data_IF_904980270098
#
_entry.id   IF_904980270098
#
_cell.length_a   1.000
_cell.length_b   1.000
_cell.length_c   1.000
_cell.angle_alpha   90.00
_cell.angle_beta   90.00
_cell.angle_gamma   90.00
#
_symmetry.space_group_name_H-M   'P 1'
#
loop_
_entity.id
_entity.type
_entity.pdbx_description
1 polymer ?
#
# COMPACT_ATOMS: atom_id res chain seq x y z
N UNK A 1 -16.00 0.41 52.35
CA UNK A 1 -16.58 0.23 51.19
C UNK A 1 -14.94 0.13 49.84
N UNK A 2 -15.05 -1.35 49.34
CA UNK A 2 -13.65 -1.14 48.65
C UNK A 2 -14.13 -1.32 46.95
N UNK A 3 -14.15 -0.12 46.52
CA UNK A 3 -15.08 -0.23 44.82
C UNK A 3 -13.36 -1.09 44.14
N UNK A 4 -14.68 -2.18 43.76
CA UNK A 4 -13.14 -2.68 42.52
C UNK A 4 -13.74 -2.41 41.08
N UNK A 5 -12.28 -2.09 40.47
CA UNK A 5 -12.06 -1.27 38.71
C UNK A 5 -12.00 -2.97 38.74
N UNK A 6 -13.22 -3.12 37.54
CA UNK A 6 -12.98 -4.28 36.59
C UNK A 6 -12.71 -3.94 35.69
N UNK A 7 -11.35 -4.54 35.49
CA UNK A 7 -10.32 -4.28 33.95
C UNK A 7 -11.04 -4.43 32.52
N UNK A 8 -11.67 -3.75 32.14
CA UNK A 8 -12.57 -4.45 31.38
C UNK A 8 -10.80 -4.84 29.74
N UNK A 9 -10.24 -6.02 29.59
CA UNK A 9 -9.97 -6.55 28.44
C UNK A 9 -10.61 -6.45 27.58
N UNK A 10 -10.56 -5.24 26.65
CA UNK A 10 -10.30 -5.21 25.07
C UNK A 10 -9.82 -6.55 24.44
N UNK A 11 -10.10 -7.69 24.28
CA UNK A 11 -9.73 -7.97 23.38
C UNK A 11 -10.38 -8.09 21.63
N UNK A 12 -9.02 -6.94 21.24
CA UNK A 12 -9.13 -6.75 20.06
C UNK A 12 -9.69 -8.43 18.98
N UNK A 13 -11.27 -8.10 18.56
CA UNK A 13 -11.78 -9.21 18.07
C UNK A 13 -11.46 -8.69 16.56
N UNK A 14 -10.50 -9.60 16.01
CA UNK A 14 -10.27 -9.86 14.72
C UNK A 14 -11.64 -10.35 14.37
N UNK A 15 -12.62 -9.77 13.39
CA UNK A 15 -14.00 -10.09 12.91
C UNK A 15 -13.36 -10.84 12.13
N UNK A 16 -13.41 -12.02 11.94
CA UNK A 16 -13.56 -13.00 10.75
C UNK A 16 -14.86 -13.14 10.00
N UNK A 17 -14.70 -11.88 8.79
CA UNK A 17 -15.97 -12.04 8.44
C UNK A 17 -15.97 -13.63 7.43
N UNK A 18 -17.03 -14.02 7.33
CA UNK A 18 -17.15 -15.13 6.53
C UNK A 18 -16.72 -14.98 5.09
N UNK A 19 -16.27 -15.72 4.83
CA UNK A 19 -15.79 -15.83 3.15
C UNK A 19 -17.12 -15.81 2.15
N UNK A 20 -17.48 -14.81 2.05
CA UNK A 20 -18.20 -15.06 0.70
C UNK A 20 -17.26 -15.03 -1.02
N UNK A 21 -17.04 -16.15 -0.75
CA UNK A 21 -16.48 -17.04 -2.54
C UNK A 21 -17.27 -16.29 -3.26
N UNK A 22 -17.34 -15.04 -4.09
CA UNK A 22 -17.93 -14.62 -5.25
C UNK A 22 -16.75 -14.95 -5.82
N UNK A 23 -16.69 -15.60 -7.37
CA UNK A 23 -15.53 -15.68 -8.24
C UNK A 23 -16.30 -14.46 -9.10
N UNK A 24 -15.08 -13.10 -8.73
CA UNK A 24 -14.68 -11.87 -9.77
C UNK A 24 -13.74 -11.83 -10.03
N UNK A 25 -12.20 -12.91 -9.50
CA UNK A 25 -11.32 -12.70 -9.80
C UNK A 25 -10.69 -13.68 -11.06
N UNK A 26 -10.47 -12.83 -12.35
CA UNK A 26 -10.35 -13.84 -13.30
C UNK A 26 -8.99 -13.32 -13.22
N UNK A 27 -8.25 -12.64 -12.67
CA UNK A 27 -6.32 -12.47 -12.14
C UNK A 27 -5.90 -13.19 -12.79
N UNK A 28 -4.66 -13.41 -13.17
CA UNK A 28 -3.85 -14.80 -13.19
C UNK A 28 -3.21 -15.32 -12.33
N UNK A 29 -4.12 -15.76 -11.42
CA UNK A 29 -4.18 -16.34 -10.31
C UNK A 29 -3.66 -17.65 -10.50
N UNK A 30 -2.43 -18.11 -9.95
CA UNK A 30 -1.72 -19.30 -10.14
C UNK A 30 -2.61 -20.16 -9.24
N UNK A 31 -3.76 -20.87 -9.67
CA UNK A 31 -4.71 -21.50 -8.98
C UNK A 31 -4.37 -23.15 -9.42
N UNK A 32 -3.61 -23.64 -7.96
CA UNK A 32 -3.40 -25.18 -8.07
C UNK A 32 -4.57 -26.31 -8.78
N UNK A 33 -4.37 -27.48 -9.16
CA UNK A 33 -5.13 -28.03 -9.81
C UNK A 33 -6.16 -28.93 -9.00
N UNK A 34 -6.34 -28.58 -7.39
CA UNK A 34 -6.96 -28.66 -6.49
C UNK A 34 -8.14 -27.29 -5.93
N UNK A 35 -7.71 -26.24 -6.81
CA UNK A 35 -8.32 -24.77 -6.76
C UNK A 35 -7.79 -23.88 -5.52
N UNK A 36 -6.68 -24.80 -4.73
CA UNK A 36 -6.11 -23.66 -3.89
C UNK A 36 -5.38 -22.77 -4.47
N UNK A 37 -5.21 -21.32 -4.10
CA UNK A 37 -4.17 -20.00 -4.26
C UNK A 37 -2.50 -20.34 -3.45
N UNK A 38 -2.06 -21.04 -5.03
CA UNK A 38 -0.61 -20.91 -5.07
C UNK A 38 -0.07 -19.63 -4.49
N UNK A 39 0.68 -19.53 -3.42
CA UNK A 39 1.87 -18.68 -2.69
C UNK A 39 3.19 -19.54 -2.86
N UNK A 40 4.36 -18.89 -3.33
CA UNK A 40 5.46 -19.70 -3.30
C UNK A 40 6.86 -19.24 -2.01
N UNK A 41 5.96 -18.10 -1.40
CA UNK A 41 6.49 -17.70 -0.53
C UNK A 41 6.75 -18.57 0.89
N UNK A 42 7.88 -19.37 1.56
CA UNK A 42 7.88 -19.81 2.58
C UNK A 42 8.01 -19.18 4.19
N UNK A 43 7.93 -17.90 3.64
CA UNK A 43 8.13 -16.89 5.12
C UNK A 43 7.00 -16.26 5.11
N UNK A 44 6.20 -16.53 4.18
CA UNK A 44 4.58 -15.79 4.83
C UNK A 44 3.58 -16.93 4.90
N UNK A 45 3.51 -16.52 6.31
CA UNK A 45 2.12 -17.59 7.11
C UNK A 45 1.08 -16.93 7.19
N UNK A 46 0.01 -17.73 6.25
CA UNK A 46 -1.35 -17.38 5.49
C UNK A 46 -2.28 -16.74 6.75
N UNK A 47 -1.99 -17.42 7.71
CA UNK A 47 -3.22 -16.63 9.02
C UNK A 47 -1.98 -15.66 9.61
N UNK A 48 -0.87 -14.87 9.26
CA UNK A 48 -0.40 -14.01 9.73
C UNK A 48 -1.39 -12.93 9.04
N UNK A 49 -1.39 -11.35 9.93
CA UNK A 49 -2.34 -10.15 9.38
C UNK A 49 -2.29 -10.07 8.26
N UNK A 50 -0.82 -9.86 7.52
CA UNK A 50 -0.31 -10.03 6.23
C UNK A 50 -0.46 -10.91 5.11
N UNK A 51 -0.60 -12.17 5.43
CA UNK A 51 -0.90 -13.23 4.54
C UNK A 51 -2.06 -12.79 3.51
N UNK A 52 -3.07 -12.40 3.26
CA UNK A 52 -4.13 -12.19 2.88
C UNK A 52 -3.67 -11.35 1.77
N UNK A 53 -2.99 -9.99 2.54
CA UNK A 53 -2.88 -8.86 1.78
C UNK A 53 -1.73 -9.71 0.73
N UNK A 54 -0.40 -10.08 1.07
CA UNK A 54 0.70 -10.98 0.21
C UNK A 54 -0.28 -11.65 -1.09
N UNK A 55 -0.81 -12.28 -0.46
CA UNK A 55 -1.55 -13.56 -1.41
C UNK A 55 -2.05 -12.63 -2.47
N UNK A 56 -3.17 -12.08 -2.57
CA UNK A 56 -4.03 -10.63 -3.07
C UNK A 56 -2.76 -10.39 -3.93
N UNK A 57 -2.09 -9.15 -3.27
CA UNK A 57 -1.09 -8.41 -4.22
C UNK A 57 -0.28 -9.42 -5.26
N UNK A 58 0.11 -10.78 -5.22
CA UNK A 58 1.18 -11.90 -5.93
C UNK A 58 0.20 -12.02 -7.16
N UNK A 59 -1.23 -12.49 -6.52
CA UNK A 59 -2.26 -12.98 -7.92
C UNK A 59 -2.46 -11.62 -8.35
N UNK A 60 -2.83 -10.87 -8.38
CA UNK A 60 -2.90 -9.36 -9.21
C UNK A 60 -1.37 -8.71 -10.11
N UNK A 61 -0.03 -9.45 -9.70
CA UNK A 61 0.94 -9.24 -9.88
C UNK A 61 1.50 -7.86 -9.83
N UNK A 62 1.02 -7.18 -8.77
CA UNK A 62 1.39 -6.11 -8.25
C UNK A 62 2.74 -6.19 -7.26
N UNK A 63 3.18 -6.94 -6.94
CA UNK A 63 4.33 -7.32 -6.18
C UNK A 63 4.99 -8.95 -6.98
N UNK A 64 6.59 -9.10 -6.56
CA UNK A 64 7.13 -10.30 -6.39
C UNK A 64 7.82 -10.62 -5.03
N UNK A 65 8.06 -12.03 -5.12
CA UNK A 65 9.28 -12.34 -4.23
C UNK A 65 10.37 -11.38 -4.16
N UNK A 66 11.19 -11.37 -2.75
CA UNK A 66 12.72 -11.08 -3.00
C UNK A 66 13.59 -12.05 -3.94
N UNK A 67 12.96 -13.27 -4.01
CA UNK A 67 13.31 -14.52 -4.56
C UNK A 67 12.00 -15.56 -4.99
N UNK A 68 11.91 -16.56 -5.60
CA UNK A 68 11.17 -17.25 -5.91
C UNK A 68 10.43 -18.36 -4.86
N UNK A 69 11.24 -18.29 -3.38
CA UNK A 69 10.61 -18.96 -2.97
C UNK A 69 10.56 -17.92 -1.38
N UNK A 70 10.89 -16.73 -1.22
CA UNK A 70 10.96 -15.64 -0.05
C UNK A 70 10.05 -14.14 -0.66
N UNK A 71 9.68 -13.78 0.23
CA UNK A 71 8.66 -12.43 -0.28
C UNK A 71 9.42 -11.33 1.14
N UNK A 72 10.18 -12.14 1.97
CA UNK A 72 10.86 -10.54 3.18
C UNK A 72 9.85 -9.90 3.85
N UNK A 73 8.84 -10.43 4.75
CA UNK A 73 7.30 -9.35 4.93
C UNK A 73 8.18 -8.48 5.93
N UNK A 74 9.04 -8.79 6.88
CA UNK A 74 9.80 -7.74 7.74
C UNK A 74 10.81 -7.13 7.40
N UNK A 75 11.29 -7.21 6.04
CA UNK A 75 12.56 -6.57 5.35
C UNK A 75 11.71 -5.15 4.94
N UNK A 76 12.35 -3.77 4.57
CA UNK A 76 12.04 -2.35 4.62
C UNK A 76 11.73 -2.70 2.90
N UNK A 77 11.14 -2.24 2.35
CA UNK A 77 10.94 -1.61 0.88
C UNK A 77 11.55 -0.45 0.53
N UNK A 78 12.17 -0.48 -0.50
CA UNK A 78 13.15 1.27 -1.10
C UNK A 78 11.89 1.55 -1.93
N UNK A 79 12.60 2.53 -1.96
CA UNK A 79 11.77 3.85 -2.90
C UNK A 79 11.46 3.08 -4.15
N UNK A 80 12.37 2.69 -4.93
CA UNK A 80 12.57 1.52 -6.46
C UNK A 80 11.17 0.91 -6.35
N UNK A 81 11.32 -0.10 -5.50
CA UNK A 81 10.17 -1.28 -4.88
C UNK A 81 8.55 -0.61 -4.36
N UNK A 82 8.73 1.01 -3.92
CA UNK A 82 7.60 1.44 -4.16
C UNK A 82 6.82 1.94 -5.37
N UNK A 83 7.79 2.53 -6.15
CA UNK A 83 7.68 2.80 -7.49
C UNK A 83 6.92 1.73 -8.51
N UNK A 84 7.79 0.52 -8.47
CA UNK A 84 7.12 -0.71 -9.19
C UNK A 84 5.44 -0.92 -8.40
N UNK A 85 5.22 -1.08 -7.62
CA UNK A 85 4.20 -1.31 -6.89
C UNK A 85 3.04 -0.29 -7.02
N UNK A 86 3.38 1.04 -6.92
CA UNK A 86 2.32 2.41 -7.54
C UNK A 86 2.53 2.09 -8.75
N UNK A 87 3.01 1.93 -10.15
CA UNK A 87 2.74 2.05 -11.12
C UNK A 87 2.03 0.52 -11.72
N UNK A 88 2.24 -0.92 -11.47
CA UNK A 88 1.65 -2.02 -11.45
C UNK A 88 0.63 -1.73 -10.65
N UNK A 89 -0.63 -1.35 -9.46
CA UNK A 89 -1.50 -0.83 -9.18
C UNK A 89 -2.40 -0.11 -9.69
N UNK A 90 -2.10 0.99 -10.36
CA UNK A 90 -1.90 2.14 -11.18
C UNK A 90 -2.84 1.39 -12.51
N UNK A 91 -1.99 0.52 -12.84
CA UNK A 91 -2.10 0.17 -14.29
C UNK A 91 -3.20 -0.72 -14.42
N UNK A 92 -3.25 -1.71 -13.12
CA UNK A 92 -4.33 -2.94 -13.04
C UNK A 92 -5.62 -2.02 -12.48
N UNK A 93 -5.87 -1.15 -11.91
CA UNK A 93 -6.88 -0.24 -11.43
C UNK A 93 -7.31 0.82 -12.70
N UNK A 94 -6.55 0.99 -13.58
CA UNK A 94 -7.00 2.35 -14.63
C UNK A 94 -7.13 0.97 -16.11
N UNK A 95 -7.15 -0.26 -15.80
CA UNK A 95 -7.49 -1.34 -17.39
C UNK A 95 -6.20 -1.01 -18.15
N UNK A 96 -5.09 -0.14 -18.01
CA UNK A 96 -3.89 -0.32 -19.26
C UNK A 96 -3.06 -1.37 -19.54
N UNK A 97 -2.88 -2.35 -19.22
CA UNK A 97 -2.56 -3.41 -19.34
C UNK A 97 -0.91 -3.19 -19.93
N UNK A 98 -0.40 -2.17 -19.51
CA UNK A 98 0.83 -2.10 -19.70
C UNK A 98 2.05 -2.93 -20.01
N UNK A 99 2.40 -3.32 -20.96
CA UNK A 99 4.08 -4.35 -20.71
C UNK A 99 5.34 -3.68 -20.31
N UNK A 100 5.50 -3.54 -19.01
CA UNK A 100 7.00 -3.11 -18.18
C UNK A 100 7.73 -4.20 -18.71
N UNK A 101 7.91 -5.44 -19.26
CA UNK A 101 8.91 -5.97 -19.79
C UNK A 101 9.89 -5.70 -20.87
N UNK A 102 8.60 -5.49 -21.66
CA UNK A 102 9.31 -4.54 -23.05
C UNK A 102 10.09 -3.25 -22.57
N UNK A 103 10.18 -2.52 -21.56
CA UNK A 103 9.92 -1.31 -21.55
C UNK A 103 11.56 -1.12 -20.58
N UNK A 104 12.17 -2.30 -20.09
CA UNK A 104 12.95 -2.51 -19.42
C UNK A 104 13.97 -1.31 -19.89
N UNK A 105 14.27 -0.80 -18.41
CA UNK A 105 15.35 -0.10 -18.21
C UNK A 105 16.64 -0.07 -17.38
N UNK A 106 17.87 0.19 -17.50
CA UNK A 106 18.93 0.51 -16.45
C UNK A 106 18.66 1.94 -15.77
N UNK A 107 18.57 1.72 -14.78
CA UNK A 107 18.27 0.95 -13.73
C UNK A 107 16.92 0.22 -13.27
N UNK A 108 16.94 -0.90 -12.84
CA UNK A 108 15.70 -2.08 -13.25
C UNK A 108 13.94 -1.53 -12.91
N UNK A 109 13.97 -0.58 -11.75
CA UNK A 109 12.56 0.63 -11.71
C UNK A 109 12.58 1.65 -12.52
N UNK A 110 13.31 2.33 -13.45
CA UNK A 110 13.51 3.05 -14.43
C UNK A 110 11.68 2.79 -14.92
N UNK A 111 11.37 2.02 -15.68
CA UNK A 111 10.86 2.38 -16.39
C UNK A 111 8.79 2.52 -16.05
N UNK A 112 9.86 1.61 -14.17
CA UNK A 112 8.10 2.14 -13.67
C UNK A 112 7.90 3.36 -13.15
N UNK A 113 9.21 4.18 -12.65
CA UNK A 113 9.17 5.08 -12.47
C UNK A 113 8.86 6.18 -13.43
N UNK A 114 8.90 5.76 -14.66
CA UNK A 114 8.87 6.59 -15.95
C UNK A 114 7.29 6.82 -16.02
N UNK A 115 6.84 5.83 -15.87
CA UNK A 115 5.08 5.63 -15.60
C UNK A 115 4.49 6.56 -14.72
N UNK A 116 5.33 6.18 -13.46
CA UNK A 116 4.58 7.13 -12.46
C UNK A 116 4.75 8.42 -12.61
N UNK A 117 5.93 9.18 -13.37
CA UNK A 117 6.08 10.54 -13.38
C UNK A 117 4.91 10.98 -14.36
N UNK A 118 4.63 10.12 -15.76
CA UNK A 118 3.96 10.46 -16.89
C UNK A 118 2.34 10.67 -16.19
N UNK A 119 2.13 9.57 -15.75
CA UNK A 119 0.68 9.43 -14.96
C UNK A 119 0.47 10.58 -13.47
N UNK A 120 1.42 11.20 -13.48
CA UNK A 120 0.98 11.91 -12.20
C UNK A 120 1.15 11.47 -10.61
N UNK A 121 1.69 10.42 -10.68
CA UNK A 121 1.59 9.25 -9.71
C UNK A 121 3.21 9.92 -8.70
N UNK A 122 3.89 9.90 -8.79
CA UNK A 122 5.47 10.91 -9.00
C UNK A 122 5.28 12.23 -9.48
N UNK A 123 5.64 13.38 -8.13
CA UNK A 123 5.49 14.58 -8.44
C UNK A 123 6.78 15.29 -7.69
N UNK A 124 7.76 15.68 -8.78
CA UNK A 124 9.17 16.58 -8.44
C UNK A 124 8.98 18.09 -9.46
N UNK A 125 9.11 18.78 -8.44
CA UNK A 125 9.06 20.27 -9.52
C UNK A 125 10.21 20.51 -10.09
N UNK A 126 11.70 20.17 -9.34
CA UNK A 126 12.62 20.29 -10.11
C UNK A 126 13.10 19.26 -11.13
N UNK A 127 12.58 17.77 -11.59
CA UNK A 127 12.54 17.52 -12.48
C UNK A 127 11.56 18.35 -13.73
N UNK A 128 10.08 18.24 -13.39
CA UNK A 128 8.95 19.28 -13.78
C UNK A 128 9.70 20.24 -14.75
N UNK A 129 10.72 21.11 -13.86
CA UNK A 129 11.58 22.39 -14.11
C UNK A 129 13.17 21.92 -14.95
N UNK A 130 12.87 20.76 -15.23
CA UNK A 130 14.58 20.13 -15.92
C UNK A 130 15.53 20.24 -14.88
N UNK A 131 15.69 20.79 -13.83
CA UNK A 131 16.77 21.13 -13.02
C UNK A 131 17.21 19.99 -12.67
N UNK A 132 16.59 18.41 -12.52
CA UNK A 132 17.23 17.37 -11.44
C UNK A 132 16.43 16.10 -12.76
N UNK A 133 17.33 15.13 -13.35
CA UNK A 133 17.08 14.00 -14.02
C UNK A 133 16.14 13.24 -13.13
N UNK A 134 14.85 12.79 -13.91
CA UNK A 134 13.63 12.06 -13.06
C UNK A 134 14.80 10.62 -11.98
N UNK A 135 15.85 9.69 -12.66
CA UNK A 135 16.49 8.80 -11.68
C UNK A 135 17.35 9.22 -11.00
N UNK A 136 17.68 10.71 -10.74
CA UNK A 136 18.65 10.96 -10.27
C UNK A 136 18.72 12.29 -8.70
N UNK A 137 17.21 12.12 -8.97
CA UNK A 137 15.87 13.40 -7.61
C UNK A 137 16.37 12.86 -6.45
N UNK A 138 15.66 11.20 -6.25
CA UNK A 138 16.15 10.72 -5.06
C UNK A 138 16.96 9.66 -5.09
N UNK A 139 17.11 9.26 -3.96
CA UNK A 139 17.80 7.59 -3.72
C UNK A 139 17.13 6.26 -3.69
N UNK A 140 16.70 6.53 -5.01
CA UNK A 140 15.67 4.53 -5.14
C UNK A 140 16.10 3.52 -4.85
N UNK A 141 17.18 3.59 -4.02
CA UNK A 141 17.70 1.94 -3.55
C UNK A 141 17.44 2.16 -2.12
N UNK A 142 17.61 3.18 -1.35
CA UNK A 142 17.31 3.61 0.08
C UNK A 142 15.55 2.91 0.39
N UNK A 143 15.73 2.64 1.29
CA UNK A 143 14.05 2.41 2.14
C UNK A 143 13.39 3.48 2.18
N UNK A 144 11.97 3.15 1.87
CA UNK A 144 10.95 4.11 1.72
C UNK A 144 10.39 4.37 3.56
N UNK A 145 10.16 5.75 3.39
CA UNK A 145 9.47 6.09 4.35
C UNK A 145 7.79 5.75 4.22
N UNK A 146 7.08 6.06 5.19
CA UNK A 146 6.01 6.04 5.66
C UNK A 146 5.08 7.14 4.58
N UNK A 147 5.81 8.08 4.96
CA UNK A 147 5.21 9.37 4.35
C UNK A 147 5.18 9.22 2.77
N UNK A 148 6.23 9.12 2.35
CA UNK A 148 6.93 8.84 0.69
C UNK A 148 6.32 7.71 0.38
N UNK A 149 5.61 6.69 1.10
CA UNK A 149 4.69 5.81 -0.40
C UNK A 149 3.59 6.18 0.23
N UNK A 150 2.79 6.90 1.11
CA UNK A 150 1.65 7.93 0.99
C UNK A 150 1.69 8.87 -0.45
N UNK A 151 2.70 9.73 -0.09
CA UNK A 151 3.26 10.99 -1.19
C UNK A 151 2.78 9.80 -2.93
N UNK A 152 3.24 8.95 -2.97
CA UNK A 152 2.97 7.92 -4.20
C UNK A 152 1.47 7.52 -4.81
N UNK A 153 1.34 6.39 -3.23
CA UNK A 153 -0.19 5.83 -3.32
C UNK A 153 -1.28 6.83 -2.99
N UNK A 154 -1.59 7.90 -2.44
CA UNK A 154 -2.61 8.86 -2.57
C UNK A 154 -2.61 9.11 -4.19
N UNK A 155 -2.63 9.32 -5.13
CA UNK A 155 -2.28 9.27 -6.64
C UNK A 155 -2.55 8.08 -7.08
N UNK A 156 -2.51 7.08 -6.69
CA UNK A 156 -2.70 5.57 -7.62
C UNK A 156 -3.91 5.46 -7.93
N UNK A 157 -5.26 5.64 -7.04
CA UNK A 157 -6.37 5.84 -7.77
C UNK A 157 -6.74 6.74 -8.21
N UNK A 158 -7.34 6.71 -9.58
CA UNK A 158 -7.52 8.04 -10.45
C UNK A 158 -8.98 7.57 -11.55
N UNK A 159 -9.49 6.65 -10.47
CA UNK A 159 -10.65 6.09 -11.11
C UNK A 159 -12.03 7.45 -10.33
N UNK A 160 -12.58 7.66 -11.58
CA UNK A 160 -13.81 8.90 -10.80
C UNK A 160 -15.12 7.90 -10.02
N UNK A 161 -15.36 9.08 -9.27
CA UNK A 161 -16.93 8.88 -8.52
C UNK A 161 -16.09 7.67 -6.85
N UNK A 162 -14.81 7.66 -6.72
CA UNK A 162 -14.09 6.87 -5.68
C UNK A 162 -14.04 7.64 -4.53
N UNK A 163 -15.28 7.28 -3.76
CA UNK A 163 -15.33 7.99 -2.23
C UNK A 163 -14.35 8.12 -1.79
N UNK A 164 -14.74 8.90 -0.06
CA UNK A 164 -13.91 8.65 0.81
C UNK A 164 -15.08 7.73 1.62
N UNK A 165 -14.17 6.80 2.77
CA UNK A 165 -14.75 6.26 3.63
C UNK A 165 -14.77 6.57 4.88
N UNK A 166 -14.04 7.24 5.20
CA UNK A 166 -13.91 8.24 6.12
C UNK A 166 -13.64 9.74 6.04
N UNK A 167 -14.78 10.57 5.43
CA UNK A 167 -14.81 11.55 4.49
C UNK A 167 -14.29 13.32 5.69
N UNK A 168 -14.59 12.79 6.77
CA UNK A 168 -14.89 13.22 8.04
C UNK A 168 -13.99 13.92 9.10
N UNK A 169 -12.50 12.86 8.85
CA UNK A 169 -11.25 12.52 9.99
C UNK A 169 -10.55 14.03 9.42
N UNK A 170 -10.36 14.96 10.45
CA UNK A 170 -9.50 15.88 10.07
C UNK A 170 -7.93 15.67 10.31
N UNK A 171 -6.86 16.48 10.15
CA UNK A 171 -5.49 16.27 10.13
C UNK A 171 -5.07 16.23 11.79
N UNK A 172 -6.13 17.02 12.42
CA UNK A 172 -6.01 16.91 13.84
C UNK A 172 -5.73 15.93 14.66
N UNK A 173 -6.53 14.67 13.94
CA UNK A 173 -6.47 13.61 14.71
C UNK A 173 -5.57 12.40 14.22
N UNK A 174 -4.52 13.03 13.39
CA UNK A 174 -3.34 12.03 13.44
C UNK A 174 -2.34 12.96 14.02
N UNK A 175 -2.13 12.38 15.48
CA UNK A 175 -1.63 13.22 16.54
C UNK A 175 0.16 13.49 15.92
N UNK A 176 0.96 12.27 15.09
CA UNK A 176 2.22 13.04 14.70
C UNK A 176 2.55 12.99 13.10
N UNK A 177 1.54 14.37 12.95
CA UNK A 177 0.97 14.78 11.52
C UNK A 177 0.46 16.17 11.57
N UNK A 178 1.24 17.08 10.97
CA UNK A 178 0.86 18.60 10.85
C UNK A 178 1.24 18.86 9.19
N UNK A 179 0.86 20.20 9.44
CA UNK A 179 0.80 20.76 8.17
C UNK A 179 2.42 21.19 7.42
N UNK A 180 3.30 20.81 8.41
CA UNK A 180 4.38 21.01 8.20
C UNK A 180 5.56 19.53 7.65
N UNK A 181 4.46 18.65 7.92
CA UNK A 181 5.05 16.85 7.35
C UNK A 181 4.57 17.08 6.25
N UNK A 182 5.76 16.37 5.41
CA UNK A 182 5.60 16.02 3.83
C UNK A 182 5.04 15.38 3.66
N UNK A 183 3.80 15.06 2.69
CA UNK A 183 3.02 14.49 2.34
C UNK A 183 2.26 14.96 3.30
N UNK A 184 1.45 15.79 4.19
CA UNK A 184 0.36 15.88 5.04
C UNK A 184 -0.68 15.30 4.24
N UNK A 185 -1.43 16.27 3.70
CA UNK A 185 -2.54 15.87 2.02
C UNK A 185 -2.39 14.28 1.60
N UNK A 186 -1.33 14.04 1.39
CA UNK A 186 -1.34 12.70 0.52
C UNK A 186 -1.94 11.68 1.92
N UNK A 187 -1.13 12.09 3.24
CA UNK A 187 -1.30 11.12 4.46
C UNK A 187 -2.75 10.90 4.91
N UNK A 188 -3.24 12.46 5.26
CA UNK A 188 -4.73 12.48 5.14
C UNK A 188 -5.86 11.79 4.27
N UNK A 189 -5.27 12.11 3.51
CA UNK A 189 -6.19 11.27 2.43
C UNK A 189 -5.86 10.11 2.19
N UNK A 190 -5.26 8.97 2.67
CA UNK A 190 -5.20 7.69 2.60
C UNK A 190 -5.53 7.58 3.90
N UNK A 191 -5.82 8.00 5.29
CA UNK A 191 -6.87 7.87 6.21
C UNK A 191 -8.24 7.87 6.08
N UNK A 192 -8.42 9.05 4.64
CA UNK A 192 -10.10 9.64 4.81
C UNK A 192 -10.36 8.42 3.36
N UNK A 193 -9.66 7.61 2.92
CA UNK A 193 -10.15 6.58 2.12
C UNK A 193 -9.96 5.13 2.65
N UNK A 194 -9.70 5.12 4.10
CA UNK A 194 -9.42 4.33 4.49
C UNK A 194 -8.28 3.15 4.39
N UNK A 195 -7.38 3.41 3.72
CA UNK A 195 -5.94 3.07 3.44
C UNK A 195 -5.39 2.98 4.45
N UNK A 196 -4.74 3.86 4.98
CA UNK A 196 -3.89 4.03 6.00
C UNK A 196 -5.16 4.36 7.51
N UNK A 197 -4.73 3.50 8.35
CA UNK A 197 -5.43 3.61 9.80
C UNK A 197 -4.59 3.95 11.09
N UNK A 198 -2.85 3.84 10.93
CA UNK A 198 -2.36 4.33 11.77
C UNK A 198 -1.83 3.02 13.18
N UNK A 199 -1.53 3.57 14.05
CA UNK A 199 -1.47 2.43 15.34
C UNK A 199 -2.71 2.51 16.23
N UNK A 200 -2.47 2.04 16.97
CA UNK A 200 -3.57 2.52 18.10
C UNK A 200 -4.15 3.64 18.90
N UNK A 201 -3.07 4.73 18.66
CA UNK A 201 -2.81 6.00 18.72
C UNK A 201 -3.46 6.81 17.45
N UNK A 202 -3.72 6.63 16.34
CA UNK A 202 -4.01 6.55 15.37
C UNK A 202 -2.88 7.25 14.83
N UNK A 203 -1.85 7.17 15.35
CA UNK A 203 -0.22 7.66 14.65
C UNK A 203 0.28 7.21 13.33
N UNK A 204 0.42 7.93 12.60
CA UNK A 204 1.23 7.51 11.03
C UNK A 204 3.01 7.25 10.69
N UNK A 205 3.31 7.81 11.96
CA UNK A 205 4.58 7.44 11.91
C UNK A 205 5.36 8.16 10.52
N UNK A 206 5.32 9.45 10.54
CA UNK A 206 5.42 9.61 8.61
C UNK A 206 7.17 9.36 8.33
N UNK A 207 8.02 9.51 9.49
CA UNK A 207 9.08 9.18 9.09
C UNK A 207 9.86 7.78 9.57
N UNK A 208 9.38 7.08 9.64
CA UNK A 208 9.79 5.92 9.94
C UNK A 208 10.09 4.84 8.74
N UNK A 209 10.61 3.67 8.68
CA UNK A 209 10.86 3.06 7.46
C UNK A 209 9.34 1.87 7.35
N UNK A 210 8.90 1.87 6.09
CA UNK A 210 8.09 0.80 6.04
C UNK A 210 8.41 -0.32 5.26
N UNK A 211 7.65 -1.21 6.24
CA UNK A 211 7.76 -2.89 6.15
C UNK A 211 7.06 -3.24 4.38
N UNK A 212 7.57 -4.06 4.12
CA UNK A 212 7.09 -5.08 2.52
C UNK A 212 5.79 -5.44 2.88
N UNK A 213 5.36 -6.12 3.90
CA UNK A 213 4.14 -6.45 4.33
C UNK A 213 3.21 -5.02 4.87
N UNK A 214 3.42 -3.94 5.50
CA UNK A 214 2.75 -3.01 5.46
C UNK A 214 2.46 -2.34 3.84
N UNK A 215 3.18 -2.41 3.41
CA UNK A 215 3.05 -1.47 2.05
C UNK A 215 2.24 -2.54 1.29
N UNK A 216 2.46 -3.41 1.23
CA UNK A 216 1.25 -4.35 0.18
C UNK A 216 0.04 -4.55 1.13
N UNK A 217 0.09 -4.21 2.44
CA UNK A 217 -1.80 -4.40 3.06
C UNK A 217 -2.14 -2.74 2.39
N UNK A 218 -1.43 -1.59 2.41
CA UNK A 218 -1.95 -0.43 1.76
C UNK A 218 -2.37 -0.57 0.24
N UNK A 219 -1.15 -1.30 -0.43
CA UNK A 219 -1.81 -1.14 -1.93
C UNK A 219 -2.98 -2.60 -2.62
N UNK A 220 -2.81 -2.92 -1.49
CA UNK A 220 -4.00 -4.48 -1.54
C UNK A 220 -5.44 -3.29 -1.24
N UNK A 221 -5.41 -2.36 0.01
CA UNK A 221 -6.61 -1.55 0.49
C UNK A 221 -7.06 -0.37 -0.67
N UNK A 222 -5.80 -0.56 -1.71
CA UNK A 222 -6.73 0.36 -2.60
C UNK A 222 -6.57 -0.12 -3.80
N UNK A 223 -6.76 -1.54 -4.34
CA UNK A 223 -7.17 -2.13 -5.33
C UNK A 223 -8.25 -2.45 -4.67
N UNK A 224 -8.68 -3.52 -3.18
CA UNK A 224 -10.26 -4.05 -3.23
C UNK A 224 -10.45 -3.01 -1.87
N UNK A 225 -12.26 -2.51 -2.22
CA UNK A 225 -12.81 -1.62 -1.38
C UNK A 225 -13.31 -2.22 0.21
N UNK A 226 -13.38 -3.84 -0.11
CA UNK A 226 -14.08 -4.43 0.93
C UNK A 226 -12.74 -4.73 2.37
N UNK A 227 -11.64 -3.96 1.69
CA UNK A 227 -10.48 -4.40 3.13
C UNK A 227 -10.20 -2.49 3.75
N UNK A 228 -10.82 -1.97 3.06
CA UNK A 228 -10.66 -0.71 3.53
C UNK A 228 -11.35 -0.43 4.60
N UNK A 229 -10.94 0.23 5.81
CA UNK A 229 -11.19 0.45 7.50
C UNK A 229 -11.75 1.23 7.63
N UNK A 230 -13.29 1.61 7.60
CA UNK A 230 -13.33 2.25 8.70
C UNK A 230 -13.12 2.66 10.21
N UNK A 231 -12.92 4.32 9.91
CA UNK A 231 -12.35 4.64 11.08
C UNK A 231 -13.40 4.97 12.43
N UNK A 232 -12.96 4.94 13.98
CA UNK A 232 -13.93 5.02 15.02
C UNK A 232 -13.98 6.92 15.02
N UNK A 233 -15.76 7.16 14.85
CA UNK A 233 -16.17 8.44 15.10
C UNK A 233 -15.72 8.85 16.46
N UNK A 234 -14.61 9.90 16.70
CA UNK A 234 -14.54 10.58 17.88
C UNK A 234 -15.00 11.71 18.15
#
# INVERSE_FOLDING_TARGET
MKKRRIGLLLVAALICMPFVSTNVYAGRGNIMPDGEEYLPFIDVDKDSWYGFYVQCAYNEGIINGRTETTFDPDGYVTMGEVATMAAKLHDRLMERYTDFEANRTSPWYGQYLRYCYDNGIYRNPNVAQGKVKLYACENWNAPAKRRDVAGMFAHVDQRPGRGFLNPDVPLTDIPDVDRSTPHHQEILKMYRMGVAVGDEWMRFNPNGKIRRSEAVALAVRLLLDETRVELPKG
#
